data_IF_556809721236
#
_entry.id   IF_556809721236
#
_cell.length_a   1.000
_cell.length_b   1.000
_cell.length_c   1.000
_cell.angle_alpha   90.00
_cell.angle_beta   90.00
_cell.angle_gamma   90.00
#
_symmetry.space_group_name_H-M   'P 1'
#
loop_
_entity.id
_entity.type
_entity.pdbx_description
1 polymer ?
#
# COMPACT_ATOMS: atom_id res chain seq x y z
N UNK A 1 20.87 17.56 -11.31
CA UNK A 1 19.77 16.19 -11.25
C UNK A 1 19.03 15.71 -11.04
N UNK A 2 17.62 16.17 -11.66
CA UNK A 2 16.43 15.94 -11.78
C UNK A 2 16.16 14.53 -10.80
N UNK A 3 15.51 14.63 -9.96
CA UNK A 3 14.84 13.88 -9.11
C UNK A 3 14.02 13.39 -9.92
N UNK A 4 14.03 12.15 -10.84
CA UNK A 4 12.61 11.84 -11.37
C UNK A 4 11.72 11.09 -10.26
N UNK A 5 10.38 11.95 -10.61
CA UNK A 5 8.60 10.96 -9.73
C UNK A 5 8.98 9.54 -9.88
N UNK A 6 9.68 9.46 -8.78
CA UNK A 6 9.39 7.80 -8.15
C UNK A 6 8.20 7.52 -8.10
N UNK A 7 7.11 6.93 -8.63
CA UNK A 7 5.95 6.50 -8.60
C UNK A 7 5.93 5.21 -7.40
N UNK A 8 5.95 5.39 -6.19
CA UNK A 8 6.11 4.56 -5.27
C UNK A 8 4.38 3.91 -4.78
N UNK A 9 4.35 2.57 -4.57
CA UNK A 9 2.84 2.12 -4.84
C UNK A 9 3.46 0.92 -3.97
N UNK A 10 2.27 1.10 -2.74
CA UNK A 10 2.02 0.11 -1.62
C UNK A 10 0.61 -0.42 -1.62
N UNK A 11 0.72 -1.81 -1.24
CA UNK A 11 -0.25 -2.84 -1.38
C UNK A 11 -0.09 -4.03 0.41
N UNK A 12 -1.68 -4.06 0.48
CA UNK A 12 -2.21 -4.84 1.47
C UNK A 12 -3.08 -6.33 1.25
N UNK A 13 -2.88 -7.11 2.14
CA UNK A 13 -3.44 -8.32 1.62
C UNK A 13 -4.24 -8.92 2.80
N UNK A 14 -5.42 -9.11 2.57
CA UNK A 14 -6.32 -9.44 4.02
C UNK A 14 -6.73 -10.65 3.70
N UNK A 15 -7.61 -11.63 4.41
CA UNK A 15 -8.01 -12.81 5.09
C UNK A 15 -9.15 -13.83 4.45
N UNK A 16 -9.33 -14.93 4.49
CA UNK A 16 -10.79 -15.37 4.47
C UNK A 16 -12.03 -15.24 5.17
N UNK A 17 -13.45 -14.48 4.67
CA UNK A 17 -14.17 -13.67 5.44
C UNK A 17 -14.13 -12.23 5.07
N UNK A 18 -12.77 -11.96 5.23
CA UNK A 18 -12.61 -10.72 4.99
C UNK A 18 -11.90 -10.35 3.41
N UNK A 19 -11.92 -9.00 2.74
CA UNK A 19 -11.43 -8.78 1.31
C UNK A 19 -10.04 -8.26 1.27
N UNK A 20 -9.50 -9.03 -0.11
CA UNK A 20 -8.06 -8.89 0.04
C UNK A 20 -8.26 -7.65 -1.06
N UNK A 21 -7.79 -6.28 -0.18
CA UNK A 21 -7.45 -5.33 -0.97
C UNK A 21 -6.35 -4.53 -1.06
N UNK A 22 -6.21 -4.21 -2.33
CA UNK A 22 -5.26 -3.44 -2.88
C UNK A 22 -5.31 -1.83 -2.79
N UNK A 23 -4.37 -1.45 -1.82
CA UNK A 23 -4.35 0.50 -2.18
C UNK A 23 -3.02 0.67 -3.36
N UNK A 24 -3.12 1.06 -3.87
CA UNK A 24 -2.02 2.04 -4.99
C UNK A 24 -1.47 3.65 -4.49
N UNK A 25 -0.69 3.92 -3.95
CA UNK A 25 0.14 4.97 -3.63
C UNK A 25 0.58 5.62 -4.44
N UNK A 26 0.89 6.78 -5.19
CA UNK A 26 1.79 7.28 -5.47
C UNK A 26 2.18 8.81 -4.53
N UNK A 27 3.58 8.55 -3.74
CA UNK A 27 3.99 8.85 -2.95
C UNK A 27 5.38 10.18 -3.67
N UNK A 28 5.24 11.36 -3.05
CA UNK A 28 5.81 12.31 -3.30
C UNK A 28 6.88 12.79 -2.35
N UNK A 29 7.88 12.70 -2.78
CA UNK A 29 9.32 13.07 -1.50
C UNK A 29 9.52 14.61 -1.60
N UNK A 30 8.41 15.69 -0.47
CA UNK A 30 8.58 16.75 -0.36
C UNK A 30 9.12 17.14 1.15
N UNK A 31 10.51 17.77 0.98
CA UNK A 31 11.25 17.91 1.84
C UNK A 31 11.19 16.83 2.75
N UNK A 32 10.52 17.50 4.09
CA UNK A 32 10.67 16.82 5.27
C UNK A 32 9.28 16.64 5.44
N UNK A 33 8.18 16.27 4.49
CA UNK A 33 7.04 15.82 4.40
C UNK A 33 6.65 15.69 3.29
N UNK A 34 6.95 13.91 3.37
CA UNK A 34 6.16 13.03 2.34
C UNK A 34 4.40 12.85 1.75
N UNK A 35 4.47 13.45 0.62
CA UNK A 35 2.98 13.54 0.23
C UNK A 35 2.13 12.11 -0.40
N UNK A 36 1.26 11.59 0.18
CA UNK A 36 0.60 10.28 -0.95
C UNK A 36 -0.61 10.80 -1.49
N UNK A 37 -0.45 10.31 -2.57
CA UNK A 37 -2.27 10.24 -3.52
C UNK A 37 -2.68 8.55 -3.85
N UNK A 38 -3.52 8.72 -3.24
CA UNK A 38 -4.56 7.40 -3.46
C UNK A 38 -4.82 7.45 -4.74
N UNK A 39 -4.00 6.55 -5.82
CA UNK A 39 -4.38 6.16 -7.39
C UNK A 39 -5.38 5.20 -7.70
N UNK A 40 -5.43 4.11 -6.70
CA UNK A 40 -6.59 2.84 -7.39
C UNK A 40 -6.33 2.16 -6.07
N UNK A 41 -7.46 1.38 -5.83
CA UNK A 41 -7.95 0.82 -4.94
C UNK A 41 -8.20 -0.94 -5.66
N UNK A 42 -8.22 -1.74 -5.60
CA UNK A 42 -8.93 -3.17 -5.74
C UNK A 42 -8.77 -4.12 -4.87
N UNK A 43 -10.18 -4.72 -4.91
CA UNK A 43 -10.54 -5.79 -4.21
C UNK A 43 -10.08 -7.14 -5.45
N UNK A 44 -9.36 -8.10 -4.58
CA UNK A 44 -8.98 -9.26 -5.10
C UNK A 44 -10.04 -10.30 -5.05
N UNK A 45 -10.29 -11.05 -6.10
CA UNK A 45 -10.95 -12.72 -5.33
C UNK A 45 -12.48 -12.42 -4.92
N UNK A 46 -13.23 -11.51 -5.91
CA UNK A 46 -14.49 -11.17 -5.95
C UNK A 46 -15.36 -11.94 -5.79
N UNK A 47 -15.35 -12.53 -6.79
CA UNK A 47 -16.08 -14.28 -7.29
C UNK A 47 -15.41 -15.11 -6.12
N UNK A 48 -16.82 -16.18 -5.82
CA UNK A 48 -16.74 -17.24 -4.92
C UNK A 48 -15.36 -18.42 -5.75
N UNK A 49 -14.99 -18.50 -7.00
CA UNK A 49 -14.47 -19.24 -8.02
C UNK A 49 -13.14 -19.01 -7.59
N UNK A 50 -12.73 -17.24 -7.41
CA UNK A 50 -11.34 -16.66 -7.16
C UNK A 50 -10.97 -16.10 -6.04
N UNK A 51 -11.73 -17.22 -4.67
CA UNK A 51 -11.21 -16.78 -3.57
C UNK A 51 -9.72 -17.74 -2.94
N UNK A 52 -9.42 -18.03 -3.93
CA UNK A 52 -8.26 -19.26 -3.76
C UNK A 52 -6.89 -18.55 -3.72
N UNK A 53 -5.67 -18.53 -3.00
CA UNK A 53 -4.40 -17.64 -3.10
C UNK A 53 -3.89 -17.70 -4.48
N UNK A 54 -3.77 -18.71 -5.22
CA UNK A 54 -3.39 -18.68 -6.18
C UNK A 54 -3.84 -17.96 -7.54
N UNK A 55 -5.39 -17.81 -7.32
CA UNK A 55 -6.01 -16.56 -8.56
C UNK A 55 -5.43 -15.34 -7.74
N UNK A 56 -5.34 -15.32 -6.52
CA UNK A 56 -5.12 -13.54 -5.92
C UNK A 56 -3.40 -12.88 -6.29
N UNK A 57 -2.58 -14.45 -6.38
CA UNK A 57 -1.36 -14.07 -6.36
C UNK A 57 -1.52 -13.76 -7.80
N UNK A 58 -1.56 -14.30 -8.81
CA UNK A 58 -1.89 -14.01 -9.87
C UNK A 58 -2.36 -12.61 -10.69
N UNK A 59 -3.23 -12.34 -10.13
CA UNK A 59 -4.40 -10.63 -10.33
C UNK A 59 -3.28 -9.39 -9.55
N UNK A 60 -2.35 -10.00 -8.05
CA UNK A 60 -1.47 -9.05 -7.81
C UNK A 60 -0.40 -8.61 -9.03
N UNK A 61 0.34 -10.12 -9.02
CA UNK A 61 1.73 -10.11 -10.06
C UNK A 61 0.74 -9.16 -11.32
N UNK A 62 -0.21 -9.34 -11.93
CA UNK A 62 -0.53 -8.82 -13.09
C UNK A 62 -0.55 -7.01 -12.80
N UNK A 63 -0.99 -6.79 -11.46
CA UNK A 63 -1.14 -5.46 -10.82
C UNK A 63 0.40 -5.15 -10.44
N UNK A 64 1.03 -5.82 -10.08
CA UNK A 64 2.79 -5.12 -10.09
C UNK A 64 3.48 -4.99 -11.40
N UNK A 65 3.06 -5.99 -12.46
CA UNK A 65 3.64 -5.54 -14.08
C UNK A 65 2.92 -4.30 -14.39
N UNK A 66 1.47 -4.14 -14.25
CA UNK A 66 1.05 -2.94 -14.75
C UNK A 66 1.37 -1.74 -14.18
N UNK A 67 1.38 -1.44 -12.66
CA UNK A 67 1.55 -0.48 -12.16
C UNK A 67 3.69 -0.24 -11.80
N UNK A 68 4.30 -1.62 -12.03
CA UNK A 68 5.83 -1.41 -11.91
C UNK A 68 6.39 -0.73 -10.53
N UNK A 69 5.54 -0.93 -9.21
CA UNK A 69 5.93 -0.32 -8.24
C UNK A 69 7.26 -0.32 -7.49
N UNK A 70 7.32 0.66 -6.44
CA UNK A 70 9.12 0.53 -6.18
C UNK A 70 9.03 -0.46 -4.81
N UNK A 71 7.65 -0.37 -4.42
CA UNK A 71 7.89 -1.84 -3.38
C UNK A 71 6.50 -2.34 -3.45
N UNK A 72 6.20 -3.31 -2.26
CA UNK A 72 4.72 -3.43 -2.16
C UNK A 72 4.67 -4.36 -0.84
N UNK A 73 3.55 -3.83 0.06
CA UNK A 73 4.03 -4.12 1.43
C UNK A 73 2.66 -5.39 1.32
N UNK A 74 3.32 -6.35 2.37
CA UNK A 74 2.20 -6.99 2.54
C UNK A 74 1.96 -7.67 3.96
N UNK A 75 0.82 -7.76 4.56
CA UNK A 75 0.65 -8.35 5.73
C UNK A 75 0.96 -10.06 5.83
N UNK A 76 1.78 -10.34 6.47
CA UNK A 76 2.36 -11.82 6.88
C UNK A 76 1.64 -12.39 7.91
N UNK A 77 0.61 -11.84 8.92
CA UNK A 77 -0.11 -12.41 9.74
C UNK A 77 -0.55 -13.48 9.02
N UNK A 78 -0.25 -14.76 10.16
CA UNK A 78 -1.37 -16.02 9.97
C UNK A 78 -1.45 -16.50 8.30
N UNK A 79 -2.57 -16.10 7.94
CA UNK A 79 -2.58 -16.61 6.66
C UNK A 79 -2.19 -16.08 5.40
N UNK A 80 -1.36 -14.86 5.80
CA UNK A 80 -0.54 -14.10 5.08
C UNK A 80 0.32 -14.47 4.65
N UNK A 81 1.29 -15.10 5.62
CA UNK A 81 2.57 -15.80 5.02
C UNK A 81 2.42 -16.91 4.06
N UNK A 82 1.51 -17.56 4.08
CA UNK A 82 1.34 -18.72 2.93
C UNK A 82 0.79 -17.71 1.21
N UNK A 83 0.58 -16.58 1.66
CA UNK A 83 0.67 -16.20 -0.12
C UNK A 83 2.06 -15.26 -0.20
N UNK A 84 2.64 -14.93 0.94
CA UNK A 84 3.99 -14.44 0.76
C UNK A 84 5.13 -15.28 -0.03
N UNK A 85 4.52 -16.86 0.48
CA UNK A 85 5.11 -17.78 0.26
C UNK A 85 4.89 -18.46 -1.69
N UNK A 86 3.88 -17.99 -1.81
CA UNK A 86 3.30 -17.98 -3.61
C UNK A 86 3.70 -16.73 -4.24
N UNK A 87 4.19 -15.52 -3.71
CA UNK A 87 4.72 -14.71 -4.24
C UNK A 87 6.25 -14.65 -4.53
N UNK A 88 6.92 -15.55 -3.61
CA UNK A 88 7.95 -15.89 -4.10
C UNK A 88 8.38 -16.77 -5.28
N UNK A 89 7.84 -17.46 -5.30
CA UNK A 89 7.80 -18.64 -6.53
C UNK A 89 7.33 -17.55 -8.20
N UNK A 90 7.12 -18.21 -9.33
CA UNK A 90 7.38 -18.27 -10.70
C UNK A 90 5.47 -18.33 -10.46
N UNK A 91 4.69 -18.12 -11.18
CA UNK A 91 3.24 -18.56 -11.10
C UNK A 91 2.77 -17.92 -12.30
N UNK A 92 1.98 -19.47 -13.12
CA UNK A 92 1.44 -19.19 -14.18
C UNK A 92 0.02 -19.19 -14.39
N UNK A 93 0.42 -17.58 -15.16
CA UNK A 93 -1.31 -17.18 -16.03
C UNK A 93 -1.94 -17.94 -16.88
N UNK A 94 -2.77 -18.14 -16.62
CA UNK A 94 -3.62 -19.59 -17.12
C UNK A 94 -4.06 -18.37 -18.30
N UNK A 95 -4.87 -17.01 -18.12
CA UNK A 95 -5.43 -16.26 -18.57
C UNK A 95 -4.93 -16.10 -20.16
N UNK A 96 -3.66 -15.08 -19.05
CA UNK A 96 -2.91 -14.94 -20.37
C UNK A 96 -2.02 -15.83 -21.28
N UNK A 97 -1.67 -16.79 -20.54
CA UNK A 97 -0.71 -17.87 -21.51
C UNK A 97 0.69 -17.64 -21.11
N UNK A 98 1.11 -17.00 -19.83
CA UNK A 98 2.18 -16.86 -19.64
C UNK A 98 2.79 -16.93 -18.28
N UNK A 99 4.08 -17.35 -17.72
CA UNK A 99 4.42 -17.37 -16.79
C UNK A 99 4.91 -16.01 -15.98
N UNK A 100 4.66 -15.51 -14.68
CA UNK A 100 4.62 -14.82 -14.07
C UNK A 100 5.65 -14.91 -13.36
N UNK A 101 6.53 -13.55 -13.40
CA UNK A 101 7.68 -13.32 -12.35
C UNK A 101 7.78 -14.42 -10.54
N UNK A 102 8.97 -14.31 -10.06
CA UNK A 102 8.93 -14.50 -8.38
C UNK A 102 9.52 -13.26 -8.01
N UNK A 103 8.77 -12.43 -7.30
CA UNK A 103 9.37 -11.06 -6.13
C UNK A 103 9.80 -11.76 -4.60
N UNK A 104 10.86 -11.48 -4.50
CA UNK A 104 10.88 -11.17 -3.33
C UNK A 104 11.27 -10.11 -1.90
N UNK A 105 11.46 -10.49 -0.59
CA UNK A 105 11.42 -9.61 0.08
C UNK A 105 12.30 -8.80 0.48
N UNK A 106 12.30 -7.68 0.91
CA UNK A 106 13.84 -7.39 1.53
C UNK A 106 13.59 -7.52 2.69
N UNK A 107 12.67 -7.96 3.76
CA UNK A 107 13.08 -7.99 5.25
C UNK A 107 12.38 -9.72 5.19
N UNK A 108 12.88 -10.29 6.17
CA UNK A 108 12.14 -11.54 6.63
C UNK A 108 12.97 -12.51 5.77
N UNK A 109 14.16 -12.19 4.99
CA UNK A 109 14.94 -13.46 4.58
C UNK A 109 14.89 -14.44 4.64
N UNK A 110 14.82 -14.92 6.73
CA UNK A 110 14.98 -16.17 7.38
C UNK A 110 13.32 -17.08 7.05
N UNK A 111 12.73 -15.99 6.99
CA UNK A 111 11.39 -16.83 6.35
C UNK A 111 10.59 -17.22 5.22
N UNK A 112 11.61 -16.51 4.29
CA UNK A 112 11.04 -16.69 2.97
C UNK A 112 12.13 -17.17 2.17
N UNK A 113 13.02 -18.79 2.86
CA UNK A 113 14.08 -19.00 2.17
C UNK A 113 14.00 -19.85 1.14
N UNK A 114 13.08 -19.98 0.14
CA UNK A 114 12.92 -20.31 -0.87
C UNK A 114 12.94 -19.19 -2.02
N UNK A 115 12.48 -18.07 -1.86
CA UNK A 115 12.95 -16.92 -2.58
C UNK A 115 14.08 -16.96 -3.65
N UNK A 116 14.10 -17.19 -5.10
CA UNK A 116 15.12 -17.19 -5.84
C UNK A 116 16.17 -15.77 -5.75
N UNK A 117 17.12 -16.35 -5.60
CA UNK A 117 18.41 -15.08 -5.58
C UNK A 117 18.26 -13.81 -6.33
N UNK A 118 18.37 -13.93 -7.74
CA UNK A 118 17.95 -13.30 -8.68
C UNK A 118 16.59 -12.45 -8.87
N UNK A 119 15.54 -12.55 -8.14
CA UNK A 119 13.92 -11.90 -8.15
C UNK A 119 14.52 -10.48 -7.86
N UNK A 120 13.59 -9.79 -8.30
CA UNK A 120 13.02 -8.55 -7.84
C UNK A 120 12.61 -8.28 -6.52
N UNK A 121 13.77 -7.86 -5.12
CA UNK A 121 13.06 -7.74 -4.09
C UNK A 121 12.56 -6.30 -4.03
N UNK A 122 11.68 -6.63 -4.15
CA UNK A 122 10.23 -5.17 -3.94
C UNK A 122 8.84 -5.74 -3.02
N UNK A 123 9.21 -6.79 -2.31
CA UNK A 123 7.86 -7.38 -1.74
C UNK A 123 8.54 -7.11 0.25
N UNK A 124 7.84 -6.03 0.96
CA UNK A 124 8.04 -5.78 2.12
C UNK A 124 6.96 -6.45 3.38
N UNK A 125 7.25 -7.38 4.17
CA UNK A 125 6.60 -8.03 4.78
C UNK A 125 6.12 -7.06 6.06
N UNK A 126 4.91 -7.50 6.95
CA UNK A 126 4.89 -6.65 7.85
C UNK A 126 4.26 -7.68 8.92
N UNK A 127 4.51 -7.83 9.96
CA UNK A 127 3.81 -8.71 10.69
C UNK A 127 3.63 -7.86 12.25
N UNK A 128 2.06 -7.46 12.12
CA UNK A 128 1.46 -6.54 12.80
C UNK A 128 1.58 -7.10 14.25
N UNK A 129 1.50 -6.03 15.30
CA UNK A 129 1.45 -6.42 16.81
C UNK A 129 0.59 -5.29 17.07
N UNK A 130 0.26 -5.53 18.82
CA UNK A 130 -0.42 -4.51 19.27
C UNK A 130 0.15 -3.14 18.95
N UNK A 131 1.30 -2.95 19.69
CA UNK A 131 2.09 -1.62 19.56
C UNK A 131 2.48 -1.41 18.22
N UNK A 132 2.51 -2.25 17.03
CA UNK A 132 2.80 -1.95 15.27
C UNK A 132 1.71 -1.27 15.09
N UNK A 133 0.40 -2.00 15.85
CA UNK A 133 -1.07 -1.66 15.00
C UNK A 133 -0.73 -0.14 15.43
N UNK A 134 -0.63 0.31 16.89
CA UNK A 134 -0.96 1.41 17.91
C UNK A 134 0.14 2.81 17.18
N UNK A 135 1.25 2.15 16.33
CA UNK A 135 2.16 3.52 15.91
C UNK A 135 1.33 3.02 14.13
N UNK A 136 0.71 2.43 13.16
CA UNK A 136 -0.04 2.14 12.52
C UNK A 136 -0.69 3.05 12.49
N UNK A 137 -1.63 3.32 13.30
CA UNK A 137 -2.96 4.35 13.54
C UNK A 137 -2.46 5.88 13.81
N UNK A 138 -1.25 5.58 14.49
CA UNK A 138 -0.93 6.89 14.74
C UNK A 138 -0.30 7.57 13.31
N UNK A 139 0.06 7.01 12.79
CA UNK A 139 1.04 7.61 11.74
C UNK A 139 -0.10 8.06 10.35
N UNK A 140 -1.38 6.83 9.90
CA UNK A 140 -2.14 7.46 9.69
C UNK A 140 -2.90 8.49 9.53
N UNK A 141 -2.87 8.69 10.77
CA UNK A 141 -4.07 9.86 11.68
C UNK A 141 -3.18 10.90 11.51
N UNK A 142 -1.37 11.45 11.66
CA UNK A 142 -1.12 11.93 11.31
C UNK A 142 -0.94 12.93 10.25
N UNK A 143 -0.44 11.23 8.74
CA UNK A 143 -0.75 12.43 8.10
C UNK A 143 -2.12 13.02 7.11
N UNK A 144 -3.13 12.08 7.65
CA UNK A 144 -4.45 12.45 7.00
C UNK A 144 -4.52 13.96 7.97
N UNK A 145 -4.17 14.41 9.21
CA UNK A 145 -4.68 15.41 9.90
C UNK A 145 -3.23 17.04 8.95
N UNK A 146 -2.35 16.03 8.77
CA UNK A 146 -1.55 17.22 8.40
C UNK A 146 -2.26 17.70 6.88
N UNK A 147 -3.13 16.66 6.17
CA UNK A 147 -3.18 16.76 4.48
C UNK A 147 -2.25 16.52 3.59
N UNK A 148 -1.77 15.38 4.01
CA UNK A 148 -0.52 15.06 3.51
C UNK A 148 -1.30 13.71 2.65
N UNK A 149 -2.48 13.59 2.77
CA UNK A 149 -2.68 11.78 1.97
C UNK A 149 -3.95 13.20 0.85
N UNK A 150 -4.08 12.62 -0.62
CA UNK A 150 -4.75 13.28 -0.68
C UNK A 150 -5.97 12.30 -1.69
N UNK A 151 -6.70 12.05 -1.25
CA UNK A 151 -8.05 10.70 -1.70
C UNK A 151 -8.91 11.15 -3.40
N UNK A 152 -8.99 10.31 -3.79
CA UNK A 152 -9.39 10.08 -5.06
C UNK A 152 -10.95 11.11 -4.78
N UNK A 153 -11.53 11.50 -5.84
CA UNK A 153 -12.45 12.59 -5.69
C UNK A 153 -14.35 11.32 -5.54
N UNK A 154 -15.01 12.11 -4.77
CA UNK A 154 -16.24 11.11 -5.11
C UNK A 154 -16.32 10.00 -5.95
N UNK A 155 -17.04 8.98 -6.31
CA UNK A 155 -17.60 8.38 -7.00
C UNK A 155 -18.97 9.16 -8.33
N UNK A 156 -19.60 10.17 -7.33
CA UNK A 156 -20.26 11.09 -8.13
C UNK A 156 -20.24 11.70 -8.15
N UNK A 157 -18.78 13.10 -8.06
CA UNK A 157 -17.85 13.54 -8.90
C UNK A 157 -17.51 13.18 -10.07
N UNK A 158 -16.42 11.77 -9.77
CA UNK A 158 -15.90 11.10 -10.80
C UNK A 158 -16.74 10.85 -12.35
N UNK A 159 -18.52 10.25 -11.79
CA UNK A 159 -19.39 10.04 -13.06
C UNK A 159 -19.82 11.28 -13.62
N UNK A 160 -19.71 12.21 -12.86
CA UNK A 160 -20.32 13.67 -13.60
C UNK A 160 -18.93 14.16 -14.25
N UNK A 161 -17.62 14.00 -14.05
CA UNK A 161 -16.72 14.15 -14.99
C UNK A 161 -16.57 13.68 -16.29
N UNK A 162 -16.63 11.88 -15.48
CA UNK A 162 -16.76 11.02 -16.90
C UNK A 162 -17.56 11.38 -18.13
N UNK A 163 -18.79 11.62 -17.56
CA UNK A 163 -20.08 11.67 -18.83
C UNK A 163 -19.96 13.55 -19.28
N UNK A 164 -19.20 14.06 -18.51
CA UNK A 164 -19.00 15.16 -19.52
C UNK A 164 -17.99 15.62 -20.62
N UNK A 165 -17.73 14.73 -20.77
CA UNK A 165 -16.57 14.32 -21.54
C UNK A 165 -16.96 13.56 -23.39
N UNK A 166 -17.33 14.14 -24.46
CA UNK A 166 -17.45 13.01 -25.32
C UNK A 166 -16.98 11.84 -25.74
N UNK A 167 -15.72 11.59 -25.06
CA UNK A 167 -15.16 10.16 -24.83
C UNK A 167 -15.90 9.30 -23.65
N UNK A 168 -15.94 10.18 -22.68
CA UNK A 168 -17.18 9.34 -21.32
C UNK A 168 -18.29 8.52 -21.69
N UNK A 169 -18.85 9.33 -22.61
CA UNK A 169 -20.72 9.21 -22.74
C UNK A 169 -20.16 8.30 -24.01
N UNK A 170 -19.53 7.96 -24.70
CA UNK A 170 -19.21 6.50 -25.79
C UNK A 170 -18.69 5.31 -25.01
N UNK A 171 -17.89 5.65 -24.04
CA UNK A 171 -17.76 4.25 -23.44
C UNK A 171 -19.14 3.34 -22.85
N UNK A 172 -18.65 1.34 -23.41
CA UNK A 172 -19.22 0.84 -22.91
C UNK A 172 -19.59 0.91 -21.35
N UNK A 173 -21.20 0.56 -21.07
CA UNK A 173 -21.48 0.29 -19.59
C UNK A 173 -20.24 -0.67 -18.56
N UNK A 174 -19.52 -1.22 -19.00
CA UNK A 174 -18.15 -2.05 -18.20
C UNK A 174 -17.37 -1.21 -18.07
N UNK A 175 -16.95 -0.59 -19.10
CA UNK A 175 -15.89 0.65 -19.44
C UNK A 175 -15.66 1.46 -18.44
N UNK A 176 -16.86 1.83 -18.11
CA UNK A 176 -17.65 2.82 -17.16
C UNK A 176 -17.39 2.52 -15.86
N UNK A 177 -18.01 0.94 -15.95
CA UNK A 177 -18.02 0.63 -14.14
C UNK A 177 -16.63 0.53 -13.78
N UNK A 178 -15.46 -0.12 -14.89
CA UNK A 178 -14.34 -0.30 -14.56
C UNK A 178 -13.27 1.01 -14.21
N UNK A 179 -14.01 2.48 -14.93
CA UNK A 179 -13.54 3.76 -14.70
C UNK A 179 -13.69 4.18 -13.25
N UNK A 180 -15.06 3.77 -12.72
CA UNK A 180 -15.37 4.30 -12.06
C UNK A 180 -15.36 3.34 -9.87
N UNK A 181 -15.07 2.30 -10.61
CA UNK A 181 -14.91 1.33 -9.33
C UNK A 181 -14.14 1.91 -8.39
N UNK A 182 -12.73 2.43 -8.71
CA UNK A 182 -11.61 3.28 -7.98
C UNK A 182 -12.14 4.10 -6.76
N UNK A 183 -12.95 4.95 -7.38
CA UNK A 183 -13.70 6.04 -6.70
C UNK A 183 -14.64 5.65 -5.88
N UNK A 184 -15.42 4.61 -6.02
CA UNK A 184 -16.76 4.03 -5.67
C UNK A 184 -16.05 3.21 -4.52
N UNK A 185 -14.82 2.67 -4.72
CA UNK A 185 -13.88 1.98 -3.72
C UNK A 185 -13.19 2.94 -2.22
N UNK A 186 -12.68 3.94 -2.93
CA UNK A 186 -12.74 5.56 -2.27
C UNK A 186 -13.37 5.93 -1.19
N UNK A 187 -14.92 6.01 -1.72
CA UNK A 187 -15.62 6.35 -0.96
C UNK A 187 -16.38 5.24 -0.13
N UNK A 188 -16.38 3.68 -0.07
CA UNK A 188 -16.54 3.03 0.41
C UNK A 188 -15.28 3.32 2.19
N UNK A 189 -13.96 3.30 1.43
CA UNK A 189 -12.52 3.74 2.17
C UNK A 189 -13.05 4.46 3.24
N UNK A 190 -13.59 6.06 2.99
CA UNK A 190 -13.42 7.24 3.59
C UNK A 190 -14.60 6.51 4.59
N UNK A 191 -16.01 5.52 4.13
CA UNK A 191 -16.85 5.13 5.17
C UNK A 191 -16.37 4.36 6.39
N UNK A 192 -15.26 3.67 5.99
CA UNK A 192 -14.68 2.82 6.68
C UNK A 192 -13.76 3.15 7.83
N UNK A 193 -13.22 4.17 7.38
CA UNK A 193 -12.68 5.25 8.03
C UNK A 193 -13.09 6.28 9.52
N UNK A 194 -14.69 6.46 9.19
CA UNK A 194 -15.73 7.59 9.70
C UNK A 194 -16.23 6.57 10.59
N UNK A 195 -15.86 5.09 10.60
CA UNK A 195 -16.87 4.07 11.31
C UNK A 195 -15.92 3.76 12.46
N UNK A 196 -14.88 4.16 12.82
CA UNK A 196 -13.80 3.83 13.36
C UNK A 196 -14.08 4.77 14.43
N UNK A 197 -13.19 4.58 15.65
CA UNK A 197 -13.41 5.10 17.23
C UNK A 197 -11.81 4.55 17.59
N UNK A 198 -11.23 5.68 18.33
CA UNK A 198 -10.22 5.14 18.72
C UNK A 198 -10.42 4.93 20.45
N UNK A 199 -9.33 3.45 20.84
CA UNK A 199 -9.49 3.12 22.17
C UNK A 199 -8.54 3.18 22.65
N UNK A 200 -8.26 3.61 24.23
CA UNK A 200 -6.68 3.12 24.64
C UNK A 200 -7.17 2.05 25.46
N UNK A 201 -5.64 1.42 25.13
CA UNK A 201 -5.20 0.20 25.56
C UNK A 201 -5.39 -0.17 26.82
N UNK A 202 -4.81 0.76 27.50
CA UNK A 202 -4.73 0.57 28.65
C UNK A 202 -2.94 0.58 28.88
N UNK A 203 -2.79 -0.47 28.31
CA UNK A 203 -0.55 -0.80 27.56
C UNK A 203 -0.23 0.11 27.26
N UNK A 204 1.09 0.48 27.49
CA UNK A 204 2.20 1.91 27.55
C UNK A 204 1.66 3.05 26.19
N UNK A 205 0.06 3.44 26.90
CA UNK A 205 -0.66 4.32 26.07
C UNK A 205 -0.33 3.66 24.59
N UNK A 206 -1.03 2.65 24.36
CA UNK A 206 -1.23 2.21 22.89
C UNK A 206 -2.72 2.40 22.61
N UNK A 207 -2.91 2.57 21.13
CA UNK A 207 -4.21 3.16 20.54
C UNK A 207 -4.71 1.93 19.94
N UNK A 208 -5.87 1.17 19.90
CA UNK A 208 -6.52 0.57 19.11
C UNK A 208 -7.74 1.36 18.30
N UNK A 209 -7.94 0.73 17.38
CA UNK A 209 -9.29 0.95 16.52
C UNK A 209 -10.26 0.45 16.11
N UNK A 210 -11.12 0.95 16.72
CA UNK A 210 -12.79 -0.26 16.73
C UNK A 210 -14.11 0.18 15.80
N UNK A 211 -14.14 -1.02 15.28
CA UNK A 211 -15.65 -0.49 14.53
C UNK A 211 -16.70 -0.10 15.60
N UNK A 212 -17.15 1.14 14.90
CA UNK A 212 -18.87 2.03 15.71
C UNK A 212 -19.72 0.34 15.54
N UNK A 213 -19.63 0.31 13.94
CA UNK A 213 -20.58 -0.52 13.11
C UNK A 213 -19.57 -2.07 12.96
N UNK A 214 -19.78 -3.01 13.86
CA UNK A 214 -19.18 -3.90 13.26
C UNK A 214 -19.70 -5.07 12.08
N UNK A 215 -20.60 -4.67 11.42
CA UNK A 215 -21.17 -5.57 10.25
C UNK A 215 -20.28 -4.44 9.11
N UNK A 216 -19.73 -3.04 9.15
CA UNK A 216 -19.16 -2.50 8.46
C UNK A 216 -17.88 -3.37 8.24
N UNK A 217 -17.17 -3.56 7.39
CA UNK A 217 -15.55 -4.05 7.17
C UNK A 217 -14.44 -2.97 7.58
N UNK A 218 -13.23 -3.10 7.69
CA UNK A 218 -12.36 -2.16 7.33
C UNK A 218 -11.11 -2.50 6.84
N UNK A 219 -11.12 -3.39 6.02
CA UNK A 219 -10.01 -4.18 4.95
C UNK A 219 -9.29 -3.04 4.27
N UNK A 220 -10.09 -2.31 3.70
CA UNK A 220 -9.74 -0.93 3.09
C UNK A 220 -9.06 -0.34 4.07
N UNK A 221 -8.88 0.51 4.82
CA UNK A 221 -8.78 0.78 5.88
C UNK A 221 -7.01 0.66 6.43
N UNK A 222 -7.02 -0.75 6.98
CA UNK A 222 -6.21 -1.54 7.01
C UNK A 222 -4.84 -1.79 5.77
N UNK A 223 -5.22 -1.80 4.67
CA UNK A 223 -4.83 -1.85 3.62
C UNK A 223 -3.63 -0.40 3.35
N UNK A 224 -4.56 0.64 4.04
CA UNK A 224 -4.15 2.02 3.25
C UNK A 224 -3.27 2.38 4.65
N UNK A 225 -3.25 1.72 6.09
CA UNK A 225 -2.74 2.47 7.33
C UNK A 225 -1.33 1.73 7.10
N UNK A 226 -1.22 0.03 6.70
CA UNK A 226 0.65 -0.77 6.32
C UNK A 226 1.00 0.29 5.28
N UNK A 227 0.62 0.96 4.21
CA UNK A 227 1.01 1.28 3.02
C UNK A 227 1.70 2.87 3.51
N UNK A 228 0.87 3.72 4.53
CA UNK A 228 0.92 4.94 4.69
C UNK A 228 2.05 4.56 6.31
N UNK A 229 1.93 3.44 6.74
CA UNK A 229 3.48 3.22 7.63
C UNK A 229 4.55 3.15 6.90
N UNK A 230 4.65 2.17 5.87
CA UNK A 230 5.83 1.80 5.46
C UNK A 230 6.22 3.18 4.62
N UNK A 231 5.57 4.12 4.06
CA UNK A 231 5.75 5.19 3.37
C UNK A 231 6.43 6.28 4.56
N UNK A 232 5.73 6.41 6.27
CA UNK A 232 6.48 7.31 6.84
C UNK A 232 7.84 6.65 7.10
N UNK A 233 8.55 5.16 7.22
CA UNK A 233 9.38 4.57 7.70
C UNK A 233 10.50 5.00 6.63
N UNK A 234 10.21 5.30 4.90
CA UNK A 234 11.07 5.70 4.50
C UNK A 234 11.36 6.72 4.33
N UNK A 235 10.38 7.84 4.57
CA UNK A 235 10.37 9.08 4.76
C UNK A 235 11.43 9.33 6.01
N UNK A 236 11.73 8.85 7.00
CA UNK A 236 12.28 8.61 8.29
C UNK A 236 13.46 8.23 7.94
N UNK A 237 13.81 6.72 7.39
CA UNK A 237 15.04 6.75 6.36
C UNK A 237 15.85 7.34 5.88
N UNK A 238 15.01 8.61 4.67
CA UNK A 238 15.67 8.90 4.02
C UNK A 238 16.19 10.49 4.84
N UNK A 239 15.39 11.02 5.76
CA UNK A 239 16.16 12.09 6.66
C UNK A 239 16.94 11.51 7.37
N UNK A 240 16.98 10.85 7.94
CA UNK A 240 18.33 10.16 8.61
C UNK A 240 19.63 9.73 7.77
N UNK A 241 19.44 9.95 6.52
CA UNK A 241 20.42 9.83 5.63
C UNK A 241 20.73 10.68 5.00
N UNK A 242 20.08 11.90 5.13
CA UNK A 242 20.28 13.02 5.23
C UNK A 242 21.11 13.85 5.74
N UNK A 243 20.46 13.80 7.18
CA UNK A 243 21.34 14.22 8.26
C UNK A 243 22.91 13.77 8.55
N UNK A 244 23.00 12.22 8.19
CA UNK A 244 24.16 11.95 7.56
C UNK A 244 25.39 12.41 6.87
N UNK A 245 24.86 12.75 6.12
CA UNK A 245 25.42 13.39 4.68
C UNK A 245 25.92 14.61 5.22
N UNK A 246 25.38 15.90 5.68
CA UNK A 246 25.11 16.94 6.31
C UNK A 246 26.70 17.08 7.55
N UNK A 247 26.17 16.49 8.36
CA UNK A 247 26.99 16.06 9.65
C UNK A 247 28.61 15.83 9.07
N UNK A 248 28.68 14.53 8.10
CA UNK A 248 29.81 14.55 7.36
C UNK A 248 30.38 15.27 6.23
N UNK A 249 29.81 15.83 5.79
CA UNK A 249 30.16 17.40 5.01
C UNK A 249 30.73 18.36 6.17
N UNK A 250 30.26 18.78 7.74
CA UNK A 250 30.58 19.75 8.00
C UNK A 250 32.08 18.95 8.63
N UNK A 251 31.80 18.06 8.96
CA UNK A 251 33.41 17.09 9.44
C UNK A 251 34.34 17.65 8.59
N UNK A 252 33.84 17.37 7.67
CA UNK A 252 34.90 17.34 6.38
C UNK A 252 36.11 18.93 6.10
N UNK A 253 35.15 19.26 6.48
CA UNK A 253 35.33 21.03 6.51
C UNK A 253 36.25 21.52 7.34
N UNK A 254 36.19 20.98 9.09
CA UNK A 254 36.79 21.13 10.01
C UNK A 254 38.22 20.41 10.00
N UNK A 255 38.40 18.92 9.13
CA UNK A 255 39.64 18.63 8.47
C UNK A 255 40.51 19.22 8.36
N UNK A 256 39.92 20.00 7.64
CA UNK A 256 41.37 20.95 6.07
C UNK A 256 41.07 22.41 6.60
N UNK A 257 41.09 22.51 7.98
CA UNK A 257 41.45 23.62 8.44
C UNK A 257 42.63 23.79 9.23
N UNK A 258 42.80 22.55 9.48
CA UNK A 258 43.95 22.18 10.40
C UNK A 258 45.40 21.98 9.58
N UNK A 259 45.97 22.79 8.70
CA UNK A 259 47.29 22.34 8.42
C UNK A 259 47.92 23.77 8.85
#
# INVERSE_FOLDING_TARGET
>A
MSLANSIEKYWDIARVGCQTVCVVLKVYPTGDNWHCTLVNLYVLGITSEQKTFDVQVVELKRLIEKFNPREVVIDINGIGQPFGDDMVKETWDNERGIMLPAYGFQNYDDLFTHQPKNCSKILFGIKANGALNSEMHSNLYSKVYSGSINFLISEQDAKVKLLSTKKGQRLRPEQRIKRLMPHELTSILINEIMNLKQKPTGVNNQIAVEQINKRMGKDKFSALEMAVYRVVQMETEYLSHRRNRGLNRKLSFFRKGGA
#
